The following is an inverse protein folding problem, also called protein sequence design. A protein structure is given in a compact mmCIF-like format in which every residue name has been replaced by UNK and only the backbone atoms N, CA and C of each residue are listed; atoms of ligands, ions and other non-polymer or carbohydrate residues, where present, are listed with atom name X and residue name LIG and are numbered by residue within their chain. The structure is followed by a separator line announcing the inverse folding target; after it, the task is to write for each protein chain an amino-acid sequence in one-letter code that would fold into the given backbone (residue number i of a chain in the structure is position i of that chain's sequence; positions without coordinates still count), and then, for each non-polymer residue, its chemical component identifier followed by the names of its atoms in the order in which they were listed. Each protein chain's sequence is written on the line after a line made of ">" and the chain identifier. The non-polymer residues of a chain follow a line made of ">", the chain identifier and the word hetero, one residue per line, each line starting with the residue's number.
data_IF_289880052882
#
_entry.id   IF_289880052882
#
_cell.length_a   1.000
_cell.length_b   1.000
_cell.length_c   1.000
_cell.angle_alpha   90.00
_cell.angle_beta   90.00
_cell.angle_gamma   90.00
#
_symmetry.space_group_name_H-M   'P 1'
#
loop_
_entity.id
_entity.type
_entity.pdbx_description
1 polymer ?
#
# COMPACT_ATOMS: atom_id res chain seq x y z
N UNK A 1 7.83 -2.85 -25.76
CA UNK A 1 7.42 -3.60 -24.61
C UNK A 1 6.05 -3.50 -24.25
N UNK A 2 6.06 -4.83 -23.30
CA UNK A 2 4.64 -4.59 -22.51
C UNK A 2 5.27 -3.91 -21.27
N UNK A 3 4.44 -3.21 -20.58
CA UNK A 3 4.41 -2.59 -19.59
C UNK A 3 4.77 -3.35 -18.11
N UNK A 4 5.98 -3.50 -17.36
CA UNK A 4 5.97 -4.41 -16.36
C UNK A 4 4.58 -4.09 -14.87
N UNK A 5 4.25 -5.09 -15.41
CA UNK A 5 3.00 -4.91 -14.12
C UNK A 5 3.33 -5.44 -12.87
N UNK A 6 3.44 -4.59 -11.72
CA UNK A 6 3.70 -4.54 -10.24
C UNK A 6 2.34 -4.80 -9.12
N UNK A 7 2.84 -5.45 -8.26
CA UNK A 7 2.07 -4.99 -7.24
C UNK A 7 2.91 -4.90 -6.09
N UNK A 8 2.34 -3.65 -5.23
CA UNK A 8 3.08 -2.72 -4.46
C UNK A 8 2.54 -3.27 -3.14
N UNK A 9 3.03 -3.90 -2.34
CA UNK A 9 3.18 -4.06 -0.84
C UNK A 9 3.83 -3.10 0.62
N UNK A 10 3.16 -2.66 0.96
CA UNK A 10 3.45 -1.52 1.88
C UNK A 10 3.06 -1.39 2.99
N UNK A 11 3.40 -0.50 4.23
CA UNK A 11 3.02 -0.05 4.89
C UNK A 11 3.59 1.70 5.59
N UNK A 12 2.92 2.37 3.98
CA UNK A 12 2.72 3.83 4.07
C UNK A 12 3.46 4.73 4.99
N UNK A 13 4.93 4.53 4.91
CA UNK A 13 5.61 5.50 5.35
C UNK A 13 6.04 6.82 4.69
N UNK A 14 6.87 7.81 5.23
CA UNK A 14 7.26 8.54 4.64
C UNK A 14 8.03 8.49 2.99
N UNK A 15 8.86 7.52 2.80
CA UNK A 15 9.52 6.70 1.87
C UNK A 15 8.64 6.05 1.33
N UNK A 16 8.14 4.95 1.22
CA UNK A 16 6.35 4.41 0.97
C UNK A 16 5.91 5.51 0.37
N UNK A 17 5.01 6.74 0.49
CA UNK A 17 4.87 7.76 0.19
C UNK A 17 5.51 7.96 -1.43
N UNK A 18 7.07 7.95 -1.26
CA UNK A 18 7.67 8.83 -1.97
C UNK A 18 8.14 7.74 -3.09
N UNK A 19 8.40 6.15 -3.02
CA UNK A 19 8.06 5.27 -3.84
C UNK A 19 6.69 4.94 -4.62
N UNK A 20 5.48 5.43 -3.95
CA UNK A 20 4.32 4.88 -5.10
C UNK A 20 4.32 6.73 -5.36
N UNK A 21 4.78 7.62 -5.36
CA UNK A 21 4.62 8.88 -6.34
C UNK A 21 5.86 8.72 -7.54
N UNK A 22 6.83 8.15 -7.37
CA UNK A 22 7.73 7.52 -8.61
C UNK A 22 7.09 6.74 -9.27
N UNK A 23 6.18 5.34 -8.89
CA UNK A 23 6.27 4.02 -9.41
C UNK A 23 4.56 5.22 -10.34
N UNK A 24 3.85 6.13 -9.70
CA UNK A 24 2.84 6.46 -10.52
C UNK A 24 3.00 7.47 -11.55
N UNK A 25 4.34 8.35 -11.12
CA UNK A 25 4.84 9.31 -12.30
C UNK A 25 5.37 8.37 -13.29
N UNK A 26 5.65 6.80 -13.38
CA UNK A 26 6.18 6.43 -14.80
C UNK A 26 5.68 6.25 -15.88
N UNK A 27 6.17 6.08 -16.68
CA UNK A 27 5.11 6.09 -18.05
C UNK A 27 4.35 4.71 -18.32
N UNK A 28 3.59 5.09 -18.78
CA UNK A 28 2.48 4.01 -18.67
C UNK A 28 2.79 2.63 -19.96
N UNK A 29 4.03 3.24 -20.55
CA UNK A 29 4.14 1.75 -21.26
C UNK A 29 5.37 1.43 -20.50
N UNK A 30 5.99 1.61 -19.16
CA UNK A 30 7.07 1.29 -18.66
C UNK A 30 6.31 0.57 -17.12
N UNK A 31 5.73 0.90 -17.04
CA UNK A 31 4.82 0.54 -15.54
C UNK A 31 3.48 0.44 -15.42
N UNK A 32 2.82 -0.64 -14.66
CA UNK A 32 1.25 -0.98 -14.67
C UNK A 32 1.51 -1.15 -12.75
N UNK A 33 0.45 -0.19 -12.31
CA UNK A 33 0.66 -0.24 -10.98
C UNK A 33 -0.95 -1.48 -10.89
N UNK A 34 -0.88 -2.40 -10.56
CA UNK A 34 -2.22 -3.26 -10.27
C UNK A 34 -2.78 -3.30 -9.30
N UNK A 35 -1.96 -3.32 -7.71
CA UNK A 35 -2.01 -3.15 -6.86
C UNK A 35 -1.21 -2.52 -5.63
N UNK A 36 -1.98 -2.17 -4.87
CA UNK A 36 -1.34 -1.66 -3.80
C UNK A 36 -2.13 -2.70 -2.49
N UNK A 37 -0.49 -3.12 -2.25
CA UNK A 37 -1.24 -4.42 -0.61
C UNK A 37 -0.73 -3.25 0.32
N UNK A 38 -1.81 -2.68 1.43
CA UNK A 38 -1.79 -2.41 2.38
C UNK A 38 -1.54 -3.31 3.79
N UNK A 39 -0.45 -2.59 4.18
CA UNK A 39 -0.30 -3.79 5.51
C UNK A 39 0.43 -2.89 6.94
N UNK A 40 0.13 -3.10 8.02
CA UNK A 40 0.77 -2.81 9.19
C UNK A 40 2.13 -2.36 9.22
N UNK A 41 2.64 -1.60 9.69
CA UNK A 41 4.60 -2.13 10.02
C UNK A 41 4.84 -0.79 11.21
N UNK A 42 5.38 0.81 10.67
CA UNK A 42 5.53 1.41 11.68
C UNK A 42 5.12 2.21 12.39
N UNK A 43 3.68 2.17 11.71
CA UNK A 43 2.02 2.32 12.63
C UNK A 43 0.95 1.25 12.36
N UNK A 44 0.10 1.67 12.33
CA UNK A 44 -0.80 0.58 12.70
C UNK A 44 -1.78 0.70 11.05
N UNK A 45 -2.28 -0.50 10.65
CA UNK A 45 -2.50 -0.76 9.14
C UNK A 45 -3.80 0.39 9.26
N UNK A 46 -4.68 1.20 10.04
CA UNK A 46 -5.68 1.91 9.45
C UNK A 46 -5.01 3.18 9.01
N UNK A 47 -4.08 3.38 9.73
CA UNK A 47 -2.79 5.21 9.73
C UNK A 47 -2.49 4.77 8.48
N UNK A 48 -1.79 3.54 8.03
CA UNK A 48 -1.12 3.24 6.69
C UNK A 48 -2.11 3.61 5.72
N UNK A 49 -3.28 2.72 5.64
CA UNK A 49 -4.45 2.95 4.54
C UNK A 49 -4.74 4.79 4.75
N UNK A 50 -5.47 5.09 5.93
CA UNK A 50 -5.07 6.79 5.62
C UNK A 50 -4.36 7.41 4.91
N UNK A 51 -2.93 7.08 5.08
CA UNK A 51 -1.59 7.85 4.18
C UNK A 51 -2.01 7.35 2.57
N UNK A 52 -2.25 6.43 2.43
CA UNK A 52 -2.47 6.20 0.85
C UNK A 52 -3.59 7.23 0.04
N UNK A 53 -4.91 7.05 0.98
CA UNK A 53 -5.95 7.83 0.81
C UNK A 53 -5.72 9.59 0.61
N UNK A 54 -4.55 9.74 1.41
CA UNK A 54 -4.34 11.15 1.35
C UNK A 54 -3.40 11.25 0.11
N UNK A 55 -2.30 10.18 0.24
CA UNK A 55 -1.69 10.64 -1.37
C UNK A 55 -2.57 10.86 -2.84
N UNK A 56 -3.36 9.88 -2.55
CA UNK A 56 -4.29 10.04 -3.83
C UNK A 56 -5.21 11.48 -4.14
N UNK A 57 -5.96 11.69 -2.42
CA UNK A 57 -5.96 12.82 -2.34
C UNK A 57 -5.65 14.57 -3.02
N UNK A 58 -3.84 13.97 -2.78
CA UNK A 58 -3.30 14.93 -3.13
C UNK A 58 -3.04 15.53 -4.70
N UNK A 59 -2.79 14.00 -5.46
CA UNK A 59 -2.30 13.84 -6.40
C UNK A 59 -3.53 14.26 -7.62
N UNK A 60 -5.00 13.97 -6.96
CA UNK A 60 -5.87 14.28 -7.32
C UNK A 60 -5.90 15.92 -7.85
N UNK A 61 -6.01 16.79 -6.61
CA UNK A 61 -5.56 17.91 -6.10
C UNK A 61 -4.36 18.04 -7.30
N UNK A 62 -3.07 18.16 -7.43
CA UNK A 62 -1.99 18.13 -8.48
C UNK A 62 -2.23 17.91 -10.29
N UNK A 63 -2.55 16.81 -10.30
CA UNK A 63 -3.54 16.49 -11.74
C UNK A 63 -4.43 18.05 -12.27
N UNK A 64 -5.20 18.31 -11.22
CA UNK A 64 -6.31 19.32 -11.30
C UNK A 64 -5.37 20.85 -11.48
N UNK A 65 -4.75 20.96 -10.88
CA UNK A 65 -3.84 22.61 -10.55
C UNK A 65 -3.09 22.42 -11.83
N UNK A 66 -2.28 21.23 -12.45
CA UNK A 66 -1.36 21.07 -13.79
C UNK A 66 -2.41 21.18 -14.94
N UNK A 67 -3.46 21.04 -14.48
CA UNK A 67 -4.49 21.37 -16.05
C UNK A 67 -4.82 22.46 -15.60
N UNK A 68 -5.18 23.16 -14.78
CA UNK A 68 -5.96 24.57 -14.56
C UNK A 68 -4.61 25.46 -14.86
N UNK A 69 -3.13 25.60 -14.76
CA UNK A 69 -2.16 26.11 -15.53
C UNK A 69 -1.16 25.14 -16.97
N UNK A 70 -1.69 24.77 -17.88
CA UNK A 70 -1.55 24.30 -19.02
C UNK A 70 -0.45 23.23 -18.99
N UNK A 71 0.16 22.48 -17.73
CA UNK A 71 1.20 21.76 -17.25
C UNK A 71 0.99 20.38 -17.74
N UNK A 72 1.95 19.75 -18.03
CA UNK A 72 1.83 18.36 -18.64
C UNK A 72 1.24 17.27 -16.69
N UNK A 73 0.14 17.11 -17.21
CA UNK A 73 -0.59 15.98 -16.04
C UNK A 73 0.26 15.52 -15.26
N UNK A 74 1.61 14.84 -15.81
CA UNK A 74 2.47 13.81 -15.81
C UNK A 74 1.31 12.25 -14.69
N UNK A 75 1.60 11.59 -13.96
CA UNK A 75 1.56 10.67 -13.43
C UNK A 75 0.71 9.85 -14.17
N UNK A 76 1.56 9.32 -15.62
CA UNK A 76 0.87 8.81 -16.73
C UNK A 76 0.16 7.07 -16.10
N UNK A 77 1.06 6.71 -15.18
CA UNK A 77 1.33 5.31 -14.82
C UNK A 77 -0.29 5.31 -14.40
N UNK A 78 -0.32 5.88 -13.87
CA UNK A 78 -1.72 6.37 -12.40
C UNK A 78 -3.26 6.73 -13.47
N UNK A 79 -2.72 7.58 -14.15
CA UNK A 79 -3.82 7.97 -14.85
C UNK A 79 -4.20 6.87 -16.20
N UNK A 80 -2.93 6.14 -16.39
CA UNK A 80 -3.65 5.29 -17.57
C UNK A 80 -4.55 3.99 -16.71
N UNK A 81 -3.96 3.49 -15.49
CA UNK A 81 -4.19 2.29 -14.68
C UNK A 81 -4.65 2.58 -13.15
N UNK A 82 -5.52 2.75 -12.67
CA UNK A 82 -5.86 2.95 -11.39
C UNK A 82 -5.84 1.32 -10.93
N UNK A 83 -4.75 1.85 -9.61
CA UNK A 83 -4.22 0.22 -8.48
C UNK A 83 -5.55 -0.12 -7.66
N UNK A 84 -5.81 -1.35 -7.79
CA UNK A 84 -6.33 -1.88 -6.33
C UNK A 84 -5.99 -1.21 -5.60
N UNK A 85 -6.74 -1.09 -4.33
CA UNK A 85 -6.37 -0.95 -2.55
C UNK A 85 -6.59 -1.85 -2.14
N UNK A 86 -5.74 -2.86 -1.13
CA UNK A 86 -6.43 -4.04 -0.69
C UNK A 86 -5.64 -3.77 0.74
N UNK A 87 -6.35 -4.26 1.76
CA UNK A 87 -6.12 -4.55 3.37
C UNK A 87 -5.77 -5.34 3.50
N UNK A 88 -4.60 -5.60 4.52
CA UNK A 88 -4.06 -6.69 4.87
C UNK A 88 -4.21 -7.31 6.32
N UNK A 89 -3.62 -7.95 7.22
CA UNK A 89 -3.99 -7.93 8.64
C UNK A 89 -3.40 -6.84 9.42
N UNK A 90 -4.02 -6.60 10.74
CA UNK A 90 -3.91 -5.85 11.31
C UNK A 90 -2.91 -5.94 12.12
N UNK A 91 -1.91 -6.93 12.44
CA UNK A 91 -0.71 -7.52 13.12
C UNK A 91 -0.03 -8.94 12.82
N UNK A 92 1.47 -8.71 13.30
CA UNK A 92 2.31 -10.27 12.59
C UNK A 92 1.85 -11.75 12.60
N UNK A 93 2.46 -12.31 11.88
CA UNK A 93 1.91 -13.90 12.00
C UNK A 93 2.36 -14.20 13.50
N UNK A 94 3.46 -14.05 13.93
CA UNK A 94 3.86 -14.23 15.22
C UNK A 94 4.76 -13.60 15.71
N UNK A 95 4.11 -12.22 16.60
CA UNK A 95 4.83 -11.59 17.70
C UNK A 95 4.05 -10.40 17.59
N UNK A 96 4.35 -9.60 19.23
CA UNK A 96 4.00 -8.64 19.78
C UNK A 96 4.14 -7.30 18.35
N UNK A 97 3.22 -6.61 18.15
CA UNK A 97 3.74 -5.31 17.07
C UNK A 97 5.02 -4.39 18.05
N UNK A 98 5.43 -4.11 17.14
CA UNK A 98 6.68 -3.06 17.11
C UNK A 98 6.82 -2.39 16.56
N UNK A 99 6.00 -0.87 17.30
CA UNK A 99 5.89 -0.11 16.25
C UNK A 99 7.23 1.48 16.45
N UNK A 100 7.10 2.01 15.88
CA UNK A 100 8.54 3.06 15.66
C UNK A 100 7.41 4.46 15.83
N UNK A 101 6.92 4.57 16.15
CA UNK A 101 6.29 5.72 16.47
C UNK A 101 6.96 7.02 16.55
N UNK A 102 8.26 6.97 17.28
CA UNK A 102 8.86 7.98 17.54
C UNK A 102 9.54 8.43 16.32
N UNK A 103 9.87 8.03 15.43
CA UNK A 103 10.68 8.98 14.16
C UNK A 103 10.27 9.20 13.22
N UNK A 104 8.91 8.70 12.60
CA UNK A 104 7.62 9.36 11.56
C UNK A 104 6.29 10.06 12.10
N UNK A 105 6.56 10.04 13.66
CA UNK A 105 5.28 10.39 14.20
C UNK A 105 4.11 9.35 14.01
N UNK A 106 3.16 9.76 14.80
CA UNK A 106 1.88 8.59 15.40
C UNK A 106 1.26 8.67 13.97
N UNK A 107 1.21 9.36 12.80
CA UNK A 107 0.62 8.97 11.69
C UNK A 107 1.45 8.65 10.56
N UNK A 108 3.12 8.39 10.63
CA UNK A 108 3.71 7.86 10.10
C UNK A 108 4.24 8.89 8.90
N UNK A 109 3.80 10.35 8.81
CA UNK A 109 3.73 10.75 8.05
C UNK A 109 4.42 12.83 8.66
N UNK A 110 5.21 12.29 9.97
CA UNK A 110 5.11 13.59 10.97
C UNK A 110 4.36 14.06 11.58
N UNK A 111 3.32 13.46 11.81
CA UNK A 111 2.04 14.03 12.46
C UNK A 111 1.17 14.75 11.58
N UNK A 112 1.26 14.92 10.32
CA UNK A 112 0.84 16.04 9.49
C UNK A 112 -0.76 15.82 9.22
N UNK A 113 -1.80 14.54 9.56
CA UNK A 113 -2.93 14.89 9.99
C UNK A 113 -3.54 15.24 11.37
N UNK A 114 -2.70 15.62 12.33
CA UNK A 114 -3.22 16.19 13.63
C UNK A 114 -2.62 18.03 13.45
N UNK A 115 -1.22 18.50 12.71
CA UNK A 115 -0.69 19.62 12.68
C UNK A 115 -1.57 20.13 11.77
N UNK A 116 -1.68 19.77 10.52
CA UNK A 116 -2.36 20.12 9.01
C UNK A 116 -3.37 19.39 8.32
N UNK A 117 -4.34 19.71 9.29
CA UNK A 117 -5.86 18.43 9.18
C UNK A 117 -6.44 18.81 7.67
N UNK A 118 -6.35 20.14 7.12
CA UNK A 118 -6.56 20.44 5.70
C UNK A 118 -5.80 19.61 4.99
N UNK A 119 -4.86 18.43 5.25
CA UNK A 119 -4.19 17.64 4.30
C UNK A 119 -4.66 16.36 4.32
N UNK A 120 -5.51 16.57 5.40
CA UNK A 120 -6.29 14.95 5.38
C UNK A 120 -7.91 15.24 5.05
N UNK A 121 -8.19 13.93 3.90
CA UNK A 121 -9.57 14.09 3.70
C UNK A 121 -10.11 13.59 4.56
N UNK A 122 -11.55 13.87 4.58
CA UNK A 122 -12.61 13.35 5.79
C UNK A 122 -13.06 11.69 5.79
N UNK A 123 -12.72 11.35 6.37
CA UNK A 123 -12.65 9.80 7.11
C UNK A 123 -14.11 9.29 6.49
N UNK A 124 -14.33 9.29 5.87
CA UNK A 124 -15.73 8.93 4.74
C UNK A 124 -15.03 7.74 4.05
N UNK A 125 -13.58 7.48 3.46
CA UNK A 125 -13.17 6.76 3.24
C UNK A 125 -13.14 4.68 3.73
N UNK A 126 -13.34 5.24 5.02
CA UNK A 126 -13.30 3.90 5.56
C UNK A 126 -14.34 2.96 5.13
N UNK A 127 -15.46 3.71 4.84
CA UNK A 127 -16.64 2.96 4.44
C UNK A 127 -16.73 2.36 3.20
N UNK A 128 -15.30 2.32 2.37
CA UNK A 128 -14.96 1.92 0.80
C UNK A 128 -14.38 0.83 1.10
N UNK A 129 -13.81 0.07 2.10
CA UNK A 129 -13.43 -1.00 2.51
C UNK A 129 -14.19 -1.80 3.73
N UNK A 130 -15.22 -1.82 3.46
CA UNK A 130 -15.74 -2.55 4.58
C UNK A 130 -17.04 -3.35 3.79
N UNK A 131 -16.99 -4.67 3.60
CA UNK A 131 -18.10 -5.57 3.43
C UNK A 131 -19.08 -5.24 3.61
N UNK A 132 -20.29 -4.88 2.21
CA UNK A 132 -21.85 -4.62 2.80
C UNK A 132 -22.40 -5.50 3.00
N UNK A 133 -22.38 -6.22 4.00
CA UNK A 133 -22.88 -7.00 5.17
C UNK A 133 -23.43 -6.42 6.68
N UNK A 134 -22.14 -5.76 7.20
CA UNK A 134 -22.49 -5.09 8.27
C UNK A 134 -23.80 -4.18 8.05
N UNK A 135 -25.33 -4.38 8.49
CA UNK A 135 -26.00 -3.40 8.44
C UNK A 135 -25.76 -2.09 8.53
N UNK A 136 -25.94 -1.77 7.06
CA UNK A 136 -26.20 -0.67 6.71
C UNK A 136 -27.02 0.45 6.80
N UNK A 137 -27.10 1.52 7.47
CA UNK A 137 -27.91 2.49 7.32
C UNK A 137 -28.47 3.28 6.28
N UNK A 138 -29.75 3.59 5.84
CA UNK A 138 -29.91 4.21 4.34
C UNK A 138 -28.87 5.62 3.91
N UNK A 139 -28.49 5.96 5.40
CA UNK A 139 -27.29 7.49 5.07
C UNK A 139 -26.08 6.32 4.57
N UNK A 140 -25.30 5.25 5.03
CA UNK A 140 -24.18 4.32 4.62
C UNK A 140 -24.18 4.37 3.01
N UNK A 141 -24.96 3.89 2.65
CA UNK A 141 -26.10 3.72 1.51
C UNK A 141 -25.61 5.28 0.22
N UNK A 142 -25.79 5.86 1.18
CA UNK A 142 -25.66 7.26 0.13
C UNK A 142 -24.28 7.89 0.15
N UNK A 143 -23.90 7.70 1.25
CA UNK A 143 -22.14 8.27 1.63
C UNK A 143 -21.55 7.10 0.53
N UNK A 144 -21.66 5.74 0.51
CA UNK A 144 -21.10 5.07 -0.61
C UNK A 144 -20.77 5.19 -2.08
N UNK A 145 -22.68 5.83 -2.24
CA UNK A 145 -22.80 6.30 -3.54
C UNK A 145 -22.00 7.69 -3.87
N UNK A 146 -21.66 8.50 -2.80
CA UNK A 146 -21.22 9.98 -3.03
C UNK A 146 -19.66 9.35 -3.15
N UNK A 147 -19.38 8.68 -2.10
CA UNK A 147 -17.66 8.07 -2.16
C UNK A 147 -16.97 7.32 -3.43
N UNK A 148 -17.71 6.88 -4.04
CA UNK A 148 -17.65 6.06 -5.40
C UNK A 148 -17.55 6.97 -6.05
N UNK A 149 -16.55 8.05 -5.97
CA UNK A 149 -16.45 9.26 -7.18
C UNK A 149 -15.88 8.58 -8.28
N UNK A 150 -15.97 9.15 -9.12
CA UNK A 150 -15.93 8.57 -10.83
C UNK A 150 -14.51 8.87 -10.32
N UNK A 151 -14.22 9.78 -9.95
CA UNK A 151 -12.95 10.36 -10.40
C UNK A 151 -11.66 9.90 -9.77
N UNK A 152 -12.48 9.42 -8.23
CA UNK A 152 -10.87 8.33 -7.50
C UNK A 152 -10.24 7.80 -7.89
N UNK A 153 -8.45 7.95 -7.77
CA UNK A 153 -7.43 7.62 -8.41
C UNK A 153 -6.89 6.37 -7.98
N UNK A 154 -8.03 5.56 -7.38
CA UNK A 154 -7.88 4.33 -7.07
C UNK A 154 -9.13 3.20 -7.02
N UNK A 155 -8.78 2.31 -7.02
CA UNK A 155 -10.34 1.18 -7.05
C UNK A 155 -9.87 0.56 -5.07
N UNK A 156 -11.03 0.80 -4.62
CA UNK A 156 -11.40 -0.18 -3.20
C UNK A 156 -11.15 -1.38 -3.09
N UNK A 157 -10.75 -2.53 -2.76
CA UNK A 157 -11.14 -3.61 -2.52
C UNK A 157 -11.76 -4.20 -1.68
N UNK A 158 -12.54 -4.76 -1.29
CA UNK A 158 -13.46 -5.45 0.38
C UNK A 158 -13.03 -6.87 0.15
N UNK A 159 -11.74 -7.44 -0.32
CA UNK A 159 -10.96 -8.47 -0.10
C UNK A 159 -9.77 -8.45 0.62
N UNK A 160 -9.50 -9.42 1.31
CA UNK A 160 -8.37 -9.11 2.23
C UNK A 160 -6.94 -9.14 0.90
N UNK A 161 -5.80 -7.80 1.25
CA UNK A 161 -4.65 -7.72 0.61
C UNK A 161 -4.36 -9.10 0.04
N UNK A 162 -4.10 -10.17 1.00
CA UNK A 162 -3.12 -11.35 0.24
C UNK A 162 -4.71 -12.66 -0.41
N UNK A 163 -5.53 -12.31 -0.34
CA UNK A 163 -6.18 -13.30 -1.19
C UNK A 163 -6.54 -11.87 -3.06
N UNK A 164 -6.27 -10.79 -2.73
CA UNK A 164 -6.16 -9.88 -3.95
C UNK A 164 -4.59 -10.28 -4.84
N UNK A 165 -3.65 -10.34 -3.90
CA UNK A 165 -2.27 -10.86 -4.14
C UNK A 165 -2.84 -12.42 -5.35
N UNK A 166 -3.06 -13.21 -4.62
CA UNK A 166 -3.60 -14.42 -5.02
C UNK A 166 -4.75 -14.09 -6.25
N UNK A 167 -5.54 -13.57 -6.12
CA UNK A 167 -6.37 -13.11 -7.67
C UNK A 167 -5.56 -12.75 -8.87
N UNK A 168 -4.86 -11.83 -8.67
CA UNK A 168 -4.20 -11.57 -9.74
C UNK A 168 -3.13 -12.10 -10.64
N UNK A 169 -2.56 -12.72 -9.33
CA UNK A 169 -1.71 -13.93 -9.84
C UNK A 169 -2.62 -15.00 -10.93
N UNK A 170 -3.10 -15.46 -10.65
CA UNK A 170 -4.49 -16.37 -11.12
C UNK A 170 -4.51 -16.04 -12.18
N UNK A 171 -5.88 -14.15 -12.45
CA UNK A 171 -5.99 -13.84 -13.66
C UNK A 171 -5.06 -13.67 -14.70
N UNK A 172 -3.42 -13.08 -14.26
CA UNK A 172 -2.54 -13.36 -15.23
C UNK A 172 -1.81 -14.45 -15.62
N UNK A 173 -0.98 -14.06 -16.62
CA UNK A 173 0.18 -15.26 -17.42
C UNK A 173 1.05 -15.51 -16.06
N UNK A 174 1.73 -16.37 -15.66
CA UNK A 174 3.04 -16.87 -14.74
C UNK A 174 3.79 -15.62 -15.08
N UNK A 175 4.76 -15.55 -14.38
CA UNK A 175 5.81 -14.73 -14.44
C UNK A 175 5.88 -13.42 -15.57
N UNK A 176 4.70 -12.79 -15.02
CA UNK A 176 4.35 -11.26 -15.59
C UNK A 176 4.37 -10.39 -14.62
N UNK A 177 3.69 -10.89 -13.45
CA UNK A 177 3.91 -10.06 -12.46
C UNK A 177 4.70 -10.11 -11.29
N UNK A 178 5.79 -8.59 -11.45
CA UNK A 178 6.67 -8.20 -10.31
C UNK A 178 5.51 -8.03 -8.83
N UNK A 179 6.57 -9.03 -7.16
CA UNK A 179 5.67 -7.97 -6.41
C UNK A 179 6.99 -7.36 -6.11
N UNK A 180 6.78 -6.02 -5.26
CA UNK A 180 7.92 -5.06 -4.77
C UNK A 180 6.94 -4.46 -3.53
N UNK A 181 8.07 -5.37 -2.31
CA UNK A 181 7.21 -5.35 -0.90
C UNK A 181 8.51 -4.16 -0.27
N UNK A 182 8.01 -3.49 0.15
CA UNK A 182 8.31 -2.27 0.87
C UNK A 182 8.02 -2.28 2.31
N UNK A 183 7.29 -2.71 2.90
CA UNK A 183 6.73 -3.07 4.19
C UNK A 183 6.62 -4.80 4.88
N UNK A 184 5.93 -4.85 5.99
CA UNK A 184 6.33 -6.24 6.50
C UNK A 184 5.56 -7.00 5.17
N UNK A 185 6.41 -8.69 5.29
CA UNK A 185 6.00 -9.68 4.33
C UNK A 185 5.01 -10.49 4.46
N UNK A 186 4.18 -9.83 5.72
CA UNK A 186 2.81 -10.64 6.13
C UNK A 186 1.81 -10.70 4.70
N UNK A 187 1.85 -9.76 3.90
CA UNK A 187 0.86 -10.23 3.15
C UNK A 187 0.89 -11.56 2.59
N UNK A 188 2.11 -11.64 1.90
CA UNK A 188 3.06 -12.20 0.96
C UNK A 188 3.19 -13.83 1.86
N UNK A 189 3.36 -13.70 3.05
CA UNK A 189 3.41 -14.70 3.87
C UNK A 189 2.03 -16.16 4.06
N UNK A 190 1.34 -14.51 4.12
CA UNK A 190 -0.49 -15.31 4.32
C UNK A 190 -0.53 -15.85 3.02
N UNK A 191 -0.73 -15.25 1.70
CA UNK A 191 -0.60 -15.29 0.52
C UNK A 191 -0.32 -16.53 0.10
N UNK A 192 1.14 -17.21 0.47
CA UNK A 192 1.99 -18.11 0.08
C UNK A 192 1.37 -19.09 0.78
N UNK A 193 1.28 -19.22 2.18
CA UNK A 193 0.53 -20.00 3.04
C UNK A 193 -0.88 -20.70 2.74
N UNK A 194 -1.46 -19.47 2.16
CA UNK A 194 -3.09 -20.01 1.36
C UNK A 194 -2.80 -20.94 0.19
N UNK A 195 -2.18 -20.04 -0.58
CA UNK A 195 -1.86 -20.67 -1.77
C UNK A 195 -1.04 -20.53 -2.85
N UNK A 196 0.28 -21.62 -2.34
CA UNK A 196 1.82 -21.82 -2.84
C UNK A 196 1.68 -21.68 -4.04
N UNK A 197 1.02 -22.45 -4.93
CA UNK A 197 1.42 -23.04 -6.63
C UNK A 197 0.86 -21.59 -7.28
N UNK A 198 -0.23 -20.59 -6.73
CA UNK A 198 -0.57 -19.48 -7.35
C UNK A 198 0.34 -18.22 -7.09
N UNK A 199 0.83 -18.08 -5.69
CA UNK A 199 2.02 -17.45 -5.10
C UNK A 199 3.48 -17.79 -6.28
N UNK A 200 3.86 -18.72 -6.40
CA UNK A 200 5.02 -18.84 -7.02
C UNK A 200 5.02 -18.90 -8.76
N UNK A 201 3.67 -18.20 -9.18
CA UNK A 201 3.04 -17.78 -10.74
C UNK A 201 4.33 -16.51 -10.61
N UNK A 202 4.57 -15.99 -9.77
CA UNK A 202 5.14 -14.73 -9.54
C UNK A 202 6.63 -14.54 -10.19
N UNK A 203 6.44 -13.67 -11.15
CA UNK A 203 7.75 -13.58 -11.72
C UNK A 203 9.25 -12.99 -11.00
N UNK A 204 9.23 -12.11 -10.14
CA UNK A 204 9.99 -12.13 -9.34
C UNK A 204 9.26 -11.35 -8.11
N UNK A 205 10.15 -11.49 -6.57
CA UNK A 205 9.96 -10.58 -5.80
C UNK A 205 10.93 -9.71 -5.19
N UNK A 206 10.90 -8.40 -5.41
CA UNK A 206 11.65 -7.48 -4.71
C UNK A 206 11.69 -6.69 -4.10
N UNK A 207 12.30 -7.32 -2.17
CA UNK A 207 12.24 -6.73 -1.12
C UNK A 207 13.24 -5.80 -0.52
N UNK A 208 12.27 -4.10 -0.02
CA UNK A 208 13.20 -3.38 0.75
C UNK A 208 13.25 -3.69 2.18
N UNK A 209 14.74 -4.35 2.73
CA UNK A 209 14.53 -5.34 4.10
C UNK A 209 15.96 -6.22 4.06
N UNK A 210 16.09 -6.23 5.49
CA UNK A 210 16.73 -6.67 6.24
C UNK A 210 18.50 -6.58 5.79
N UNK A 211 19.37 -6.71 6.75
CA UNK A 211 20.56 -6.59 6.56
C UNK A 211 21.49 -7.76 6.81
N UNK A 212 22.88 -8.04 5.69
CA UNK A 212 23.87 -8.95 6.08
C UNK A 212 24.84 -8.56 6.73
N UNK A 213 25.53 -7.84 6.83
CA UNK A 213 27.04 -7.54 7.46
C UNK A 213 26.54 -6.50 9.10
N UNK A 214 25.22 -6.12 9.05
CA UNK A 214 25.44 -4.81 9.82
C UNK A 214 23.97 -5.02 10.81
N UNK A 215 24.04 -4.49 11.96
CA UNK A 215 22.78 -4.48 12.85
C UNK A 215 21.40 -4.33 12.48
N UNK A 216 20.84 -4.31 12.60
CA UNK A 216 19.06 -4.19 11.92
C UNK A 216 19.20 -2.51 13.18
N UNK A 217 18.01 -2.16 12.99
CA UNK A 217 18.32 -0.77 12.84
C UNK A 217 17.05 -0.26 14.26
N UNK A 218 16.27 -1.38 14.52
CA UNK A 218 15.57 -1.40 15.69
C UNK A 218 15.76 -1.74 17.04
N UNK A 219 16.66 -0.66 17.65
CA UNK A 219 16.94 -1.04 19.04
C UNK A 219 18.58 -2.12 19.18
N UNK A 220 19.06 -1.33 20.69
CA UNK A 220 20.03 -1.91 21.26
C UNK A 220 20.05 -3.40 21.26
N UNK A 221 19.29 -4.46 21.11
CA UNK A 221 19.79 -5.62 20.99
C UNK A 221 20.42 -6.50 20.10
N UNK A 222 21.56 -6.69 21.01
CA UNK A 222 22.74 -7.76 20.05
C UNK A 222 22.38 -8.99 19.15
N UNK A 223 21.04 -9.52 19.76
CA UNK A 223 20.78 -10.96 19.01
C UNK A 223 19.90 -10.92 17.95
N UNK A 224 19.23 -9.89 17.30
CA UNK A 224 18.37 -10.39 15.85
C UNK A 224 19.47 -10.30 15.11
N UNK A 225 20.69 -11.15 15.00
CA UNK A 225 21.33 -11.53 13.96
C UNK A 225 20.30 -12.96 13.50
N UNK A 226 20.37 -12.50 12.24
CA UNK A 226 19.43 -13.24 10.61
C UNK A 226 19.34 -14.70 11.09
N UNK A 227 18.23 -15.04 11.69
CA UNK A 227 17.41 -15.82 11.44
C UNK A 227 16.32 -15.83 10.35
N UNK A 228 16.31 -16.11 9.19
CA UNK A 228 15.16 -16.16 8.12
C UNK A 228 13.78 -16.91 8.60
N UNK A 229 13.44 -16.54 9.92
CA UNK A 229 12.09 -16.61 10.29
C UNK A 229 11.15 -15.60 11.17
N UNK A 230 10.12 -15.69 10.26
CA UNK A 230 8.59 -14.70 11.01
C UNK A 230 9.36 -12.78 10.89
N UNK A 231 9.50 -12.39 9.52
CA UNK A 231 9.24 -10.75 9.57
C UNK A 231 10.74 -10.31 10.12
N UNK A 232 11.52 -9.94 8.91
CA UNK A 232 12.64 -9.00 9.05
C UNK A 232 12.15 -7.89 9.53
N UNK A 233 12.53 -6.91 11.05
CA UNK A 233 12.38 -5.98 11.08
C UNK A 233 12.68 -5.16 9.76
N UNK A 234 11.99 -4.28 8.85
CA UNK A 234 12.26 -3.71 7.86
C UNK A 234 12.09 -1.88 8.07
N UNK A 235 13.10 -1.64 8.55
CA UNK A 235 13.27 -0.28 8.77
C UNK A 235 13.26 0.64 6.93
N UNK A 236 11.99 1.45 7.30
CA UNK A 236 12.62 2.37 6.13
C UNK A 236 14.03 3.65 6.58
N UNK A 237 14.68 3.91 6.19
CA UNK A 237 15.38 4.39 6.34
C UNK A 237 15.56 6.15 5.48
#
# INVERSE_FOLDING_TARGET
>A
MAPRKVIIDTDPGVDDVVAMLLAFSALSEELEVLLLSVTYGNIDVQNCLRNVVSLFFHVEKEIEWRKSQGKPLGFDSLRKQKPLVAIGPEHPLADQLLMADFFHGTDGLGGIHETHPHFTPAETWKQLFTKAGSSQSPADRIVTTELQNVDAMFIPSQAPADEEILRLLRENEPDTITIVAIGPLTNLALAAAKDTETFLKAKEIVVMGGTIYEHGNVGPFPNQQASLVSEPPISSC
#
